data_IF_178636847206
#
_entry.id   IF_178636847206
#
_cell.length_a   1.000
_cell.length_b   1.000
_cell.length_c   1.000
_cell.angle_alpha   90.00
_cell.angle_beta   90.00
_cell.angle_gamma   90.00
#
_symmetry.space_group_name_H-M   'P 1'
#
loop_
_entity.id
_entity.type
_entity.pdbx_description
1 polymer ?
#
# COMPACT_ATOMS: atom_id res chain seq x y z
N UNK A 1 16.11 3.54 -16.11
CA UNK A 1 14.83 2.78 -15.95
C UNK A 1 13.96 2.90 -17.11
N UNK A 2 13.54 2.37 -17.50
CA UNK A 2 11.83 2.05 -18.73
C UNK A 2 10.81 2.85 -18.21
N UNK A 3 10.11 3.60 -18.44
CA UNK A 3 8.51 3.56 -18.04
C UNK A 3 8.66 2.48 -17.81
N UNK A 4 7.95 1.60 -18.41
CA UNK A 4 7.51 0.03 -18.17
C UNK A 4 7.85 -0.41 -16.31
N UNK A 5 9.07 -0.09 -16.33
CA UNK A 5 9.87 -0.50 -14.93
C UNK A 5 9.04 0.60 -13.76
N UNK A 6 9.25 1.45 -14.05
CA UNK A 6 8.45 1.99 -13.19
C UNK A 6 7.08 2.45 -12.55
N UNK A 7 6.16 2.12 -13.75
CA UNK A 7 4.85 1.63 -13.39
C UNK A 7 4.81 0.32 -13.00
N UNK A 8 5.67 -0.81 -13.12
CA UNK A 8 5.66 -1.93 -12.40
C UNK A 8 6.26 -2.09 -11.03
N UNK A 9 6.93 -1.48 -11.16
CA UNK A 9 7.32 -1.46 -9.53
C UNK A 9 6.21 -0.77 -8.67
N UNK A 10 5.96 0.26 -8.88
CA UNK A 10 4.92 1.53 -8.18
C UNK A 10 3.20 0.09 -8.31
N UNK A 11 2.90 -0.57 -9.22
CA UNK A 11 1.70 -1.42 -9.15
C UNK A 11 2.07 -2.51 -8.03
N UNK A 12 3.29 -3.35 -8.17
CA UNK A 12 3.70 -3.81 -7.35
C UNK A 12 3.80 -3.47 -5.36
N UNK A 13 4.37 -2.36 -5.88
CA UNK A 13 3.97 -1.80 -4.09
C UNK A 13 2.62 -0.83 -3.88
N UNK A 14 1.75 -0.74 -4.54
CA UNK A 14 0.50 -0.48 -4.27
C UNK A 14 -0.51 -1.89 -4.26
N UNK A 15 -0.01 -2.71 -4.35
CA UNK A 15 -0.87 -3.96 -4.23
C UNK A 15 -0.33 -4.46 -3.04
N UNK A 16 0.88 -4.38 -2.78
CA UNK A 16 1.50 -4.81 -1.66
C UNK A 16 1.43 -4.10 -0.32
N UNK A 17 1.00 -2.55 -0.08
CA UNK A 17 0.36 -1.43 0.69
C UNK A 17 -1.27 -1.99 0.68
N UNK A 18 -2.26 -2.09 -0.35
CA UNK A 18 -3.81 -2.54 -0.11
C UNK A 18 -3.59 -4.15 0.56
N UNK A 19 -2.90 -4.87 -0.26
CA UNK A 19 -3.35 -6.48 -0.25
C UNK A 19 -4.17 -6.74 -1.35
N UNK A 20 -4.00 -7.62 -1.96
CA UNK A 20 -5.03 -8.57 -2.73
C UNK A 20 -6.48 -8.33 -2.89
N UNK A 21 -7.24 -8.39 -1.44
CA UNK A 21 -8.30 -8.02 -1.38
C UNK A 21 -8.88 -6.45 -1.27
N UNK A 22 -7.70 -5.65 -0.63
CA UNK A 22 -8.27 -4.40 -0.34
C UNK A 22 -7.86 -3.82 -2.33
N UNK A 23 -6.83 -4.31 -3.13
CA UNK A 23 -6.77 -3.76 -4.23
C UNK A 23 -8.22 -4.13 -5.31
N UNK A 24 -8.44 -5.28 -5.02
CA UNK A 24 -9.32 -5.99 -5.80
C UNK A 24 -10.97 -4.89 -5.24
N UNK A 25 -11.25 -4.51 -4.19
CA UNK A 25 -11.97 -3.34 -3.68
C UNK A 25 -12.03 -2.46 -3.91
N UNK A 26 -11.14 -1.66 -4.24
CA UNK A 26 -10.66 -0.48 -4.26
C UNK A 26 -11.18 -0.85 -6.41
N UNK A 27 -10.26 -1.41 -7.19
CA UNK A 27 -11.00 -2.08 -8.39
C UNK A 27 -12.17 -1.74 -8.61
N UNK A 28 -13.44 -2.54 -7.49
CA UNK A 28 -14.45 -2.01 -7.65
C UNK A 28 -15.22 -1.24 -7.34
N UNK A 29 -14.31 -0.17 -6.77
CA UNK A 29 -14.91 1.35 -6.48
C UNK A 29 -14.87 2.10 -7.71
N UNK A 30 -13.95 2.15 -8.54
CA UNK A 30 -13.73 2.64 -9.83
C UNK A 30 -14.98 3.35 -10.37
N UNK A 31 -16.01 3.06 -10.67
CA UNK A 31 -17.29 3.05 -11.39
C UNK A 31 -17.85 4.27 -10.24
N UNK A 32 -18.07 4.33 -9.43
CA UNK A 32 -18.65 4.98 -8.54
C UNK A 32 -17.89 6.03 -8.98
N UNK A 33 -16.24 6.23 -8.22
CA UNK A 33 -15.24 7.33 -8.53
C UNK A 33 -15.49 8.07 -9.53
N UNK A 34 -15.63 7.59 -10.72
CA UNK A 34 -15.71 7.95 -12.42
C UNK A 34 -17.25 8.86 -12.68
N UNK A 35 -18.18 7.87 -11.85
CA UNK A 35 -19.35 9.07 -11.94
C UNK A 35 -19.13 9.67 -11.04
N UNK A 36 -18.69 10.27 -9.52
CA UNK A 36 -18.38 11.08 -8.64
C UNK A 36 -17.38 12.65 -9.33
N UNK A 37 -16.89 12.06 -10.72
CA UNK A 37 -16.37 13.21 -11.27
C UNK A 37 -16.74 14.17 -12.24
N UNK A 38 -18.11 13.71 -12.65
CA UNK A 38 -18.95 15.11 -12.60
C UNK A 38 -19.44 16.25 -12.04
N UNK A 39 -19.14 15.67 -10.85
CA UNK A 39 -19.02 16.83 -9.57
C UNK A 39 -17.65 17.58 -9.40
N UNK A 40 -16.72 17.13 -10.47
CA UNK A 40 -15.36 18.06 -9.91
C UNK A 40 -15.33 19.46 -10.04
N UNK A 41 -16.22 19.89 -10.33
CA UNK A 41 -16.36 21.81 -10.66
C UNK A 41 -17.24 22.08 -9.23
N UNK A 42 -17.79 21.39 -8.33
CA UNK A 42 -18.47 21.98 -7.69
C UNK A 42 -17.76 21.00 -6.12
N UNK A 43 -17.28 19.93 -5.89
CA UNK A 43 -17.31 19.62 -4.78
C UNK A 43 -15.42 19.72 -5.03
N UNK A 44 -14.71 20.91 -3.80
CA UNK A 44 -13.53 21.10 -3.54
C UNK A 44 -12.63 19.97 -3.69
N UNK A 45 -13.24 19.18 -1.98
CA UNK A 45 -12.78 17.57 -1.68
C UNK A 45 -12.34 16.89 -2.95
N UNK A 46 -12.97 16.74 -3.58
CA UNK A 46 -12.92 15.70 -5.19
C UNK A 46 -11.96 16.23 -5.87
N UNK A 47 -11.46 17.71 -5.52
CA UNK A 47 -9.81 18.28 -6.53
C UNK A 47 -8.79 17.93 -5.44
N UNK A 48 -8.96 18.27 -4.51
CA UNK A 48 -8.08 17.84 -3.47
C UNK A 48 -7.81 16.38 -3.65
N UNK A 49 -8.56 15.73 -2.95
CA UNK A 49 -8.59 14.18 -2.90
C UNK A 49 -7.94 13.73 -4.35
N UNK A 50 -8.53 14.03 -5.40
CA UNK A 50 -8.25 13.64 -6.77
C UNK A 50 -6.77 13.97 -7.10
N UNK A 51 -6.22 15.42 -7.21
CA UNK A 51 -5.02 16.38 -7.75
C UNK A 51 -4.05 15.17 -6.28
N UNK A 52 -4.50 15.02 -4.89
CA UNK A 52 -3.15 14.66 -4.46
C UNK A 52 -2.79 13.25 -4.33
N UNK A 53 -4.36 12.58 -4.80
CA UNK A 53 -4.00 10.97 -5.32
C UNK A 53 -3.14 10.97 -6.67
N UNK A 54 -3.46 11.44 -7.67
CA UNK A 54 -2.80 11.74 -8.86
C UNK A 54 -1.24 12.08 -8.41
N UNK A 55 -1.19 13.25 -8.13
CA UNK A 55 0.24 13.81 -7.61
C UNK A 55 1.15 12.81 -7.14
N UNK A 56 0.40 12.18 -5.79
CA UNK A 56 1.55 11.36 -5.18
C UNK A 56 1.61 10.19 -5.82
N UNK A 57 0.88 9.35 -6.60
CA UNK A 57 1.25 8.46 -7.46
C UNK A 57 2.39 8.39 -8.73
N UNK A 58 2.50 9.60 -9.49
CA UNK A 58 3.15 10.49 -10.32
C UNK A 58 4.05 10.57 -9.68
N UNK A 59 4.31 11.16 -8.79
CA UNK A 59 5.49 11.36 -7.74
C UNK A 59 6.32 9.78 -7.21
N UNK A 60 5.51 8.76 -6.79
CA UNK A 60 5.97 7.28 -6.51
C UNK A 60 6.26 6.81 -7.60
N UNK A 61 5.54 6.74 -9.00
CA UNK A 61 6.15 6.32 -10.13
C UNK A 61 7.61 6.75 -10.35
N UNK A 62 7.76 7.94 -10.14
CA UNK A 62 8.49 8.55 -11.12
C UNK A 62 10.30 8.58 -9.71
N UNK A 63 9.82 8.33 -8.89
CA UNK A 63 11.29 8.40 -7.87
C UNK A 63 11.20 6.69 -6.71
N UNK A 64 12.06 5.86 -6.86
CA UNK A 64 12.39 4.74 -5.63
C UNK A 64 11.90 4.91 -4.54
N UNK A 65 10.81 5.38 -4.17
CA UNK A 65 10.50 5.73 -2.92
C UNK A 65 9.61 3.91 -1.76
N UNK A 66 9.87 4.44 -0.53
CA UNK A 66 9.68 3.68 0.71
C UNK A 66 8.13 3.37 0.32
N UNK A 67 7.71 2.42 0.52
CA UNK A 67 6.06 2.24 1.01
C UNK A 67 5.44 2.80 2.06
N UNK A 68 6.07 3.51 3.02
CA UNK A 68 5.42 5.03 3.96
C UNK A 68 5.36 5.64 2.91
N UNK A 69 5.53 5.90 1.73
CA UNK A 69 5.33 7.31 0.73
C UNK A 69 3.93 7.33 0.21
N UNK A 70 3.53 5.75 0.33
CA UNK A 70 2.09 5.79 0.22
C UNK A 70 1.11 6.52 0.91
N UNK A 71 1.43 6.46 1.94
CA UNK A 71 0.45 7.11 3.09
C UNK A 71 -0.24 8.21 2.75
N UNK A 72 0.17 9.08 1.65
CA UNK A 72 -0.70 10.24 1.02
C UNK A 72 -1.67 9.67 0.30
N UNK A 73 -1.61 8.44 -0.92
CA UNK A 73 -2.68 7.86 -1.58
C UNK A 73 -3.57 7.32 -0.97
N UNK A 74 -3.30 6.60 0.32
CA UNK A 74 -4.70 6.01 0.85
C UNK A 74 -5.57 6.94 1.41
N UNK A 75 -4.61 8.20 2.25
CA UNK A 75 -5.72 9.17 2.59
C UNK A 75 -6.44 9.81 2.03
N UNK A 76 -5.92 10.16 0.49
CA UNK A 76 -6.46 10.71 -0.57
C UNK A 76 -7.30 9.88 -1.45
N UNK A 77 -7.29 8.30 -1.60
CA UNK A 77 -8.25 7.76 -1.54
C UNK A 77 -9.40 7.10 -0.98
N UNK A 78 -9.09 7.37 0.24
CA UNK A 78 -10.14 6.86 1.09
C UNK A 78 -11.37 8.15 1.46
N UNK A 79 -10.77 9.51 1.23
CA UNK A 79 -11.45 10.58 0.80
C UNK A 79 -12.35 10.71 -0.76
N UNK A 80 -11.65 10.06 -1.28
CA UNK A 80 -12.20 10.41 -2.54
C UNK A 80 -13.20 8.82 -2.83
N UNK A 81 -13.27 7.69 -1.69
CA UNK A 81 -13.92 6.89 -1.68
C UNK A 81 -15.24 7.43 -0.90
N UNK A 82 -15.31 7.83 0.38
CA UNK A 82 -15.94 8.77 0.79
C UNK A 82 -17.09 9.69 -0.15
N UNK A 83 -16.79 10.14 -0.70
CA UNK A 83 -17.24 11.62 -1.72
C UNK A 83 -18.19 10.70 -2.77
N UNK A 84 -17.53 9.33 -3.38
CA UNK A 84 -18.00 8.89 -4.47
C UNK A 84 -19.30 7.66 -3.62
N UNK A 85 -19.01 7.05 -2.89
CA UNK A 85 -20.12 6.36 -1.86
C UNK A 85 -21.43 6.87 -1.74
N UNK A 86 -22.04 6.51 -1.96
CA UNK A 86 -23.71 6.39 -1.83
C UNK A 86 -23.85 6.70 -0.09
N UNK A 87 -24.79 7.32 0.65
CA UNK A 87 -24.95 7.22 2.20
C UNK A 87 -25.37 5.82 2.48
N UNK A 88 -26.04 4.80 1.94
CA UNK A 88 -26.17 3.45 2.25
C UNK A 88 -24.89 2.64 1.98
N UNK A 89 -24.10 2.72 1.38
CA UNK A 89 -23.06 1.61 1.30
C UNK A 89 -21.70 2.29 2.14
N UNK A 90 -21.82 3.26 2.07
CA UNK A 90 -20.29 4.36 2.76
C UNK A 90 -20.20 3.85 3.79
N UNK A 91 -21.01 3.85 5.01
CA UNK A 91 -20.26 2.88 6.34
C UNK A 91 -20.07 1.74 5.93
N UNK A 92 -20.63 0.80 5.64
CA UNK A 92 -20.39 -0.44 5.19
C UNK A 92 -18.95 -0.87 4.69
N UNK A 93 -18.78 -0.50 3.54
CA UNK A 93 -17.62 -0.52 2.59
C UNK A 93 -16.98 -0.34 3.17
N UNK A 94 -16.31 1.25 3.75
CA UNK A 94 -15.72 1.77 4.60
C UNK A 94 -14.81 1.01 5.69
N UNK A 95 -15.83 0.41 6.83
CA UNK A 95 -15.51 -0.40 7.50
C UNK A 95 -14.98 -1.53 7.38
N UNK A 96 -15.58 -2.33 6.53
CA UNK A 96 -14.97 -3.38 5.67
C UNK A 96 -13.63 -3.38 4.92
N UNK A 97 -13.00 -2.03 4.57
CA UNK A 97 -11.76 -1.69 4.32
C UNK A 97 -11.07 -1.74 5.23
N UNK A 98 -11.64 -1.07 6.54
CA UNK A 98 -10.81 -0.86 7.71
C UNK A 98 -10.22 -2.20 8.35
N UNK A 99 -11.45 -3.34 8.11
CA UNK A 99 -11.08 -4.70 8.66
C UNK A 99 -10.43 -5.17 7.61
N UNK A 100 -10.07 -5.26 6.28
CA UNK A 100 -9.05 -5.80 5.76
C UNK A 100 -8.41 -5.54 5.66
N UNK A 101 -7.98 -4.30 6.15
CA UNK A 101 -6.52 -4.10 6.37
C UNK A 101 -6.05 -4.00 7.78
N UNK A 102 -6.49 -4.48 8.78
CA UNK A 102 -6.50 -5.00 10.39
C UNK A 102 -5.87 -6.20 9.75
N UNK A 103 -7.09 -7.44 9.16
CA UNK A 103 -6.67 -8.41 8.51
C UNK A 103 -5.30 -8.97 7.96
N UNK A 104 -5.02 -7.90 6.89
CA UNK A 104 -4.00 -7.42 6.23
C UNK A 104 -2.76 -7.60 7.43
N UNK A 105 -3.34 -6.73 7.96
CA UNK A 105 -2.23 -6.28 9.19
C UNK A 105 -1.62 -7.77 9.71
N UNK A 106 -2.19 -8.97 9.70
CA UNK A 106 -2.51 -9.85 10.87
C UNK A 106 -1.98 -11.12 9.80
N UNK A 107 -2.47 -10.74 8.69
CA UNK A 107 -2.05 -12.50 7.43
C UNK A 107 -2.38 -11.37 6.30
N UNK A 108 -1.35 -11.46 5.85
CA UNK A 108 -0.86 -11.70 4.47
C UNK A 108 -1.28 -12.45 3.30
N UNK A 109 -1.41 -12.38 1.74
CA UNK A 109 -1.73 -13.11 0.59
C UNK A 109 -1.04 -12.44 -0.21
N UNK A 110 0.15 -13.35 -0.43
CA UNK A 110 1.19 -12.56 -1.69
C UNK A 110 1.04 -13.45 -2.68
N UNK A 111 0.55 -12.72 -4.09
CA UNK A 111 0.03 -13.50 -5.06
C UNK A 111 1.43 -13.27 -6.47
N UNK A 112 2.23 -12.07 -5.99
CA UNK A 112 3.30 -11.66 -6.70
C UNK A 112 4.67 -11.79 -5.83
N UNK A 113 5.92 -12.31 -6.67
CA UNK A 113 7.20 -12.05 -5.61
C UNK A 113 7.57 -11.12 -6.77
N UNK A 114 8.89 -9.96 -6.38
CA UNK A 114 9.49 -9.08 -7.25
C UNK A 114 10.74 -10.07 -7.24
N UNK A 115 11.81 -9.71 -8.14
CA UNK A 115 12.63 -10.07 -8.94
C UNK A 115 14.27 -9.54 -7.44
N UNK A 116 13.53 -8.04 -7.93
CA UNK A 116 14.12 -7.09 -6.78
C UNK A 116 13.53 -6.16 -6.23
N UNK A 117 13.20 -6.22 -4.85
CA UNK A 117 12.13 -4.90 -4.40
C UNK A 117 12.30 -3.63 -4.95
N UNK A 118 13.87 -3.20 -4.86
CA UNK A 118 14.15 -1.63 -5.13
C UNK A 118 14.08 -1.58 -6.79
N UNK A 119 14.63 -2.90 -7.42
CA UNK A 119 14.72 -2.46 -8.92
C UNK A 119 13.35 -3.00 -10.09
N UNK A 120 12.50 -4.37 -9.52
CA UNK A 120 12.00 -4.80 -9.62
C UNK A 120 11.27 -4.79 -11.40
N UNK A 121 12.48 -5.45 -11.69
CA UNK A 121 12.48 -5.46 -13.19
C UNK A 121 11.86 -6.00 -14.26
N UNK A 122 11.30 -7.97 -12.89
CA UNK A 122 10.27 -8.34 -13.14
C UNK A 122 9.78 -9.25 -11.93
N UNK A 123 8.74 -10.10 -11.99
CA UNK A 123 7.85 -10.45 -10.82
C UNK A 123 7.63 -12.34 -11.60
N UNK A 124 7.55 -12.90 -10.16
CA UNK A 124 6.91 -14.46 -9.99
C UNK A 124 5.95 -14.43 -9.70
N UNK A 125 4.81 -15.09 -10.32
CA UNK A 125 3.55 -15.05 -9.33
C UNK A 125 3.83 -16.61 -8.58
N UNK A 126 3.22 -16.12 -7.19
CA UNK A 126 3.45 -16.77 -6.55
C UNK A 126 1.82 -16.81 -5.67
N UNK A 127 1.45 -18.27 -4.76
CA UNK A 127 0.06 -17.67 -3.97
C UNK A 127 0.85 -18.52 -2.58
N UNK A 128 1.19 -17.40 -2.00
CA UNK A 128 1.92 -17.93 -0.57
C UNK A 128 0.57 -16.92 0.62
N UNK A 129 0.73 -17.65 1.57
CA UNK A 129 0.40 -17.16 2.91
C UNK A 129 1.37 -16.84 4.09
N UNK A 130 1.45 -15.35 4.27
CA UNK A 130 2.06 -15.69 5.42
C UNK A 130 2.06 -14.29 6.70
N UNK A 131 2.22 -14.57 7.79
CA UNK A 131 2.47 -13.13 9.00
C UNK A 131 2.33 -12.02 7.93
N UNK A 132 1.32 -11.46 8.31
CA UNK A 132 1.41 -9.99 7.82
C UNK A 132 2.16 -9.23 8.72
N UNK A 133 2.38 -7.50 8.23
CA UNK A 133 3.18 -6.68 8.59
C UNK A 133 3.28 -6.91 10.23
N UNK A 134 1.98 -6.19 11.02
CA UNK A 134 1.98 -5.98 12.31
C UNK A 134 2.92 -7.58 13.17
N UNK A 135 2.35 -8.55 12.83
CA UNK A 135 3.19 -9.75 13.26
C UNK A 135 4.78 -9.57 13.16
N UNK A 136 4.70 -9.50 11.69
CA UNK A 136 6.36 -9.95 11.44
C UNK A 136 7.08 -8.71 11.77
N UNK A 137 6.61 -7.17 12.03
CA UNK A 137 7.49 -6.51 13.26
C UNK A 137 7.63 -6.88 14.42
N UNK A 138 6.31 -7.60 14.71
CA UNK A 138 6.43 -7.76 16.31
C UNK A 138 7.10 -9.21 17.01
N UNK A 139 7.36 -9.97 15.58
CA UNK A 139 8.67 -11.06 16.25
C UNK A 139 9.89 -10.44 15.53
N UNK A 140 10.09 -9.70 14.87
CA UNK A 140 11.01 -9.13 14.50
C UNK A 140 12.19 -8.04 15.62
N UNK A 141 11.44 -7.68 16.29
CA UNK A 141 11.19 -6.66 17.34
C UNK A 141 11.70 -7.33 18.48
N UNK A 142 10.79 -8.96 18.88
CA UNK A 142 11.60 -10.00 20.07
C UNK A 142 12.74 -10.63 19.85
N UNK A 143 12.59 -10.39 18.41
CA UNK A 143 14.20 -11.39 18.12
C UNK A 143 15.71 -10.38 18.26
N UNK A 144 14.87 -9.23 18.15
CA UNK A 144 16.15 -8.00 18.13
C UNK A 144 15.43 -7.12 19.75
N UNK A 145 15.25 -7.27 20.37
CA UNK A 145 14.99 -6.33 21.79
C UNK A 145 15.61 -5.07 22.31
N UNK A 146 16.94 -4.64 21.48
CA UNK A 146 17.79 -3.04 21.71
C UNK A 146 18.18 -3.22 20.55
N UNK A 147 17.66 -2.66 19.64
CA UNK A 147 18.14 -2.19 18.31
C UNK A 147 18.99 -0.51 18.16
N UNK A 148 17.51 -0.43 19.41
CA UNK A 148 18.29 1.15 19.53
C UNK A 148 19.00 1.79 20.19
N UNK A 149 19.61 0.84 21.10
CA UNK A 149 20.64 0.94 22.11
C UNK A 149 22.18 0.50 21.42
N UNK A 150 22.11 -0.34 20.30
CA UNK A 150 23.34 -0.85 18.70
C UNK A 150 23.85 0.48 18.68
N UNK A 151 25.36 0.56 19.32
CA UNK A 151 26.05 1.52 18.73
C UNK A 151 26.81 1.52 17.71
N UNK A 152 26.30 0.04 16.57
CA UNK A 152 26.66 0.37 15.05
C UNK A 152 25.24 0.06 14.91
N UNK A 153 25.05 0.41 13.57
CA UNK A 153 24.42 0.61 12.27
C UNK A 153 23.92 -0.54 11.98
N UNK A 154 24.65 -1.44 12.04
CA UNK A 154 24.58 -3.25 11.63
C UNK A 154 23.61 -3.59 12.33
N UNK A 155 23.06 -3.43 13.83
CA UNK A 155 22.31 -3.96 14.76
C UNK A 155 20.49 -3.69 14.54
N UNK A 156 21.03 -2.37 14.31
CA UNK A 156 19.64 -1.26 13.70
C UNK A 156 18.85 -2.30 12.18
N UNK A 157 19.93 -2.14 11.38
CA UNK A 157 19.71 -2.31 10.02
C UNK A 157 19.03 -3.93 9.77
N UNK A 158 19.59 -5.22 11.09
CA UNK A 158 19.63 -6.42 11.08
C UNK A 158 17.91 -6.31 11.54
N UNK A 159 17.23 -5.54 12.55
CA UNK A 159 15.77 -5.31 12.74
C UNK A 159 14.84 -4.88 12.06
N UNK A 160 15.44 -3.72 11.51
CA UNK A 160 15.11 -3.11 10.01
C UNK A 160 14.27 -3.98 8.60
N UNK A 161 15.96 -4.99 8.19
CA UNK A 161 15.49 -5.83 7.47
C UNK A 161 14.50 -6.66 7.37
N UNK A 162 14.80 -7.28 8.82
CA UNK A 162 13.70 -8.16 9.27
C UNK A 162 12.20 -8.15 8.88
N UNK A 163 11.96 -6.52 9.29
CA UNK A 163 10.53 -6.26 9.06
C UNK A 163 9.98 -5.97 7.54
N UNK A 164 10.99 -5.57 6.67
CA UNK A 164 10.63 -5.53 5.29
C UNK A 164 9.86 -7.00 4.87
N UNK A 165 9.10 -5.90 3.49
CA UNK A 165 7.72 -7.60 3.43
C UNK A 165 8.38 -8.14 1.98
N UNK A 166 9.78 -8.06 1.82
CA UNK A 166 10.57 -8.82 0.92
C UNK A 166 11.41 -8.96 1.04
N UNK A 167 12.35 -8.46 2.59
CA UNK A 167 13.19 -8.97 3.41
C UNK A 167 13.61 -10.80 3.20
N UNK A 168 14.60 -11.05 2.69
CA UNK A 168 15.15 -12.60 2.48
C UNK A 168 15.12 -13.24 3.82
N UNK A 169 15.21 -14.54 3.92
CA UNK A 169 15.09 -15.24 5.22
C UNK A 169 16.84 -14.68 5.71
#
# INVERSE_FOLDING_TARGET
SSLTVQIGRAAVKDLTLLGVIGSMLALATIPAVIKTLGRWRTSWLLRFAGLGLVLSQLLFVRFPWKLPHLLPTLVCGAILLATALGARARPTLLMGLVAVQILYGVVQIDVLRPDDPDQATGATLVLDVSWGPVITDLQCRRQHPNPHLGRQKVEVEAAWNCSQPFGAP
#
